data_IF_482787095774
#
_entry.id   IF_482787095774
#
_cell.length_a   1.000
_cell.length_b   1.000
_cell.length_c   1.000
_cell.angle_alpha   90.00
_cell.angle_beta   90.00
_cell.angle_gamma   90.00
#
_symmetry.space_group_name_H-M   'P 1'
#
loop_
_entity.id
_entity.type
_entity.pdbx_description
1 polymer ?
#
# COMPACT_ATOMS: atom_id res chain seq x y z
N UNK A 1 -1.37 28.33 -4.32
CA UNK A 1 -1.94 30.22 -3.57
C UNK A 1 -3.18 30.33 -3.83
N UNK A 2 -3.40 30.81 -2.92
CA UNK A 2 -5.35 31.27 -3.07
C UNK A 2 -5.07 32.47 -3.95
N UNK A 3 -6.08 32.90 -5.23
CA UNK A 3 -6.47 34.41 -5.89
C UNK A 3 -5.81 35.25 -4.42
N UNK A 4 -6.33 35.55 -3.48
CA UNK A 4 -5.94 36.31 -3.38
C UNK A 4 -4.67 36.73 -2.63
N UNK A 5 -3.73 36.01 -2.18
CA UNK A 5 -2.41 35.94 -2.02
C UNK A 5 -1.31 36.32 -2.99
N UNK A 6 -1.82 35.88 -4.25
CA UNK A 6 -1.29 36.19 -5.77
C UNK A 6 -2.07 37.45 -5.93
N UNK A 7 -2.96 38.30 -5.65
CA UNK A 7 -3.01 40.16 -5.54
C UNK A 7 -2.43 40.82 -4.51
N UNK A 8 -2.46 40.09 -3.90
CA UNK A 8 -1.06 40.79 -2.70
C UNK A 8 -0.21 41.10 -3.51
N UNK A 9 0.43 39.74 -3.54
CA UNK A 9 2.01 39.95 -4.04
C UNK A 9 2.20 40.60 -5.33
N UNK A 10 1.04 40.68 -6.35
CA UNK A 10 1.10 42.08 -7.34
C UNK A 10 1.02 42.84 -7.35
N UNK A 11 0.45 43.51 -5.98
CA UNK A 11 0.23 44.92 -5.08
C UNK A 11 1.35 45.17 -4.91
N UNK A 12 2.21 44.41 -4.23
CA UNK A 12 3.52 45.09 -3.03
C UNK A 12 4.69 45.21 -4.81
N UNK A 13 4.50 44.35 -5.87
CA UNK A 13 5.36 44.97 -7.10
C UNK A 13 4.88 45.61 -7.94
N UNK A 14 3.74 46.90 -7.27
CA UNK A 14 2.99 47.65 -8.49
C UNK A 14 2.44 47.12 -9.54
N UNK A 15 2.34 45.86 -9.30
CA UNK A 15 1.31 45.53 -10.71
C UNK A 15 0.07 45.34 -11.04
N UNK A 16 -0.72 45.08 -11.85
CA UNK A 16 -2.30 44.78 -12.18
C UNK A 16 -2.93 43.56 -11.66
N UNK A 17 -3.91 43.34 -10.26
CA UNK A 17 -4.34 42.90 -9.96
C UNK A 17 -5.72 42.22 -10.65
N UNK A 18 -5.76 42.40 -11.58
CA UNK A 18 -7.40 42.12 -12.26
C UNK A 18 -6.97 41.10 -13.43
N UNK A 19 -8.05 40.05 -13.31
CA UNK A 19 -7.57 38.57 -14.23
C UNK A 19 -8.16 37.54 -13.49
N UNK A 20 -7.84 36.37 -14.30
CA UNK A 20 -8.41 35.06 -13.96
C UNK A 20 -7.02 34.55 -13.35
N UNK A 21 -6.90 33.59 -12.04
CA UNK A 21 -5.71 33.05 -11.60
C UNK A 21 -4.71 32.81 -12.66
N UNK A 22 -4.92 32.30 -13.86
CA UNK A 22 -3.92 31.77 -14.33
C UNK A 22 -3.29 33.17 -14.66
N UNK A 23 -3.97 34.31 -15.01
CA UNK A 23 -3.22 35.85 -15.67
C UNK A 23 -2.53 35.95 -14.33
N UNK A 24 -3.07 35.93 -13.59
CA UNK A 24 -2.29 36.98 -12.29
C UNK A 24 -0.74 35.72 -11.98
N UNK A 25 -0.75 34.71 -11.99
CA UNK A 25 0.64 33.83 -12.17
C UNK A 25 1.02 33.95 -13.18
N UNK A 26 0.47 34.38 -14.42
CA UNK A 26 1.53 34.57 -15.75
C UNK A 26 2.33 35.63 -15.28
N UNK A 27 1.20 37.05 -14.94
CA UNK A 27 2.26 38.16 -14.63
C UNK A 27 3.20 38.18 -13.50
N UNK A 28 2.69 37.42 -12.42
CA UNK A 28 4.22 37.21 -11.36
C UNK A 28 4.94 36.53 -11.66
N UNK A 29 5.42 35.29 -13.12
CA UNK A 29 5.75 35.09 -13.39
C UNK A 29 6.91 35.51 -14.44
N UNK A 30 6.37 36.81 -15.46
CA UNK A 30 6.83 37.50 -15.99
C UNK A 30 7.68 38.75 -15.01
N UNK A 31 6.97 38.90 -13.75
CA UNK A 31 7.37 39.31 -13.45
C UNK A 31 8.98 39.18 -12.25
N UNK A 32 8.62 37.56 -12.06
CA UNK A 32 9.85 37.08 -11.81
C UNK A 32 10.94 36.17 -12.93
N UNK A 33 10.67 36.96 -14.14
CA UNK A 33 11.76 36.30 -15.26
C UNK A 33 12.28 37.16 -15.73
N UNK A 34 11.83 38.62 -14.87
CA UNK A 34 13.48 39.23 -14.86
C UNK A 34 14.09 38.24 -14.02
N UNK A 35 15.08 37.34 -14.55
CA UNK A 35 15.90 36.56 -14.15
C UNK A 35 16.95 36.52 -13.08
N UNK A 36 16.26 35.96 -12.11
CA UNK A 36 17.38 35.80 -11.19
C UNK A 36 19.03 35.51 -12.01
N UNK A 37 19.54 36.17 -12.28
CA UNK A 37 20.91 36.02 -12.42
C UNK A 37 21.46 36.11 -11.16
N UNK A 38 21.66 34.85 -10.14
CA UNK A 38 22.34 34.80 -9.06
C UNK A 38 23.43 35.43 -10.01
N UNK A 39 23.63 36.73 -9.95
CA UNK A 39 24.89 37.54 -10.13
C UNK A 39 26.11 37.04 -8.72
N UNK A 40 26.44 35.99 -8.69
CA UNK A 40 27.94 35.29 -8.12
C UNK A 40 28.56 36.22 -9.11
N UNK A 41 29.14 37.03 -8.51
CA UNK A 41 30.04 38.35 -9.68
C UNK A 41 30.99 37.31 -10.51
N UNK A 42 30.66 37.85 -12.03
CA UNK A 42 31.57 36.62 -12.98
C UNK A 42 32.99 36.94 -12.50
N UNK A 43 33.55 36.22 -11.94
CA UNK A 43 35.15 36.09 -11.74
C UNK A 43 35.80 36.54 -13.22
N UNK A 44 36.28 37.17 -13.68
CA UNK A 44 37.19 37.56 -14.98
C UNK A 44 38.11 36.82 -14.45
N UNK A 45 38.66 35.29 -15.20
CA UNK A 45 39.22 34.33 -15.08
C UNK A 45 40.34 34.53 -16.02
N UNK A 46 40.19 35.78 -17.37
CA UNK A 46 41.30 36.08 -17.40
C UNK A 46 42.18 37.04 -17.28
N UNK A 47 41.50 37.45 -15.98
CA UNK A 47 43.19 38.32 -14.76
C UNK A 47 43.82 37.79 -14.19
N UNK A 48 43.19 36.36 -13.37
CA UNK A 48 43.90 35.63 -12.70
C UNK A 48 45.31 34.72 -12.68
N UNK A 49 46.05 35.18 -11.65
CA UNK A 49 47.75 34.26 -12.50
C UNK A 49 47.53 32.73 -12.30
N UNK A 50 48.24 31.96 -12.93
CA UNK A 50 48.37 30.63 -13.41
C UNK A 50 48.02 30.01 -12.04
N UNK A 51 48.90 30.03 -10.93
CA UNK A 51 48.74 29.87 -9.75
C UNK A 51 47.01 29.45 -8.80
N UNK A 52 46.82 30.78 -9.64
CA UNK A 52 45.47 31.50 -8.53
C UNK A 52 44.22 30.55 -9.53
N UNK A 53 44.53 30.28 -10.79
CA UNK A 53 43.41 29.43 -11.79
C UNK A 53 43.91 28.14 -11.27
N UNK A 54 44.26 27.33 -11.16
CA UNK A 54 45.07 26.12 -11.02
C UNK A 54 44.30 25.94 -9.28
N UNK A 55 44.26 26.50 -8.26
CA UNK A 55 43.64 26.79 -6.73
C UNK A 55 42.20 26.75 -6.73
N UNK A 56 41.33 27.62 -8.14
CA UNK A 56 40.00 28.12 -8.19
C UNK A 56 39.38 26.71 -8.93
N UNK A 57 40.40 26.42 -9.83
CA UNK A 57 39.86 25.36 -10.67
C UNK A 57 39.68 23.89 -9.74
N UNK A 58 40.87 23.69 -8.62
CA UNK A 58 40.47 22.64 -7.88
C UNK A 58 39.37 23.05 -6.66
N UNK A 59 39.33 23.87 -6.17
CA UNK A 59 38.08 24.43 -5.57
C UNK A 59 36.98 24.24 -5.89
N UNK A 60 36.52 24.62 -7.13
CA UNK A 60 35.55 24.47 -8.18
C UNK A 60 35.25 23.12 -8.15
N UNK A 61 36.54 22.44 -8.55
CA UNK A 61 36.02 20.56 -8.57
C UNK A 61 35.88 19.93 -7.58
N UNK A 62 36.61 20.13 -6.03
CA UNK A 62 36.29 19.80 -5.06
C UNK A 62 34.66 19.84 -4.82
N UNK A 63 34.17 21.15 -5.01
CA UNK A 63 32.73 22.06 -4.69
C UNK A 63 31.48 20.68 -5.55
N UNK A 64 31.73 20.41 -6.77
CA UNK A 64 31.43 19.98 -8.07
C UNK A 64 31.42 18.26 -7.31
N UNK A 65 32.08 17.63 -7.03
CA UNK A 65 32.46 16.27 -6.64
C UNK A 65 31.27 16.32 -5.48
N UNK A 66 31.37 17.13 -4.60
CA UNK A 66 30.51 16.81 -3.04
C UNK A 66 29.02 17.08 -3.45
N UNK A 67 28.56 18.15 -4.71
CA UNK A 67 27.41 18.39 -5.40
C UNK A 67 26.88 17.24 -5.83
N UNK A 68 27.72 16.33 -6.56
CA UNK A 68 27.40 14.79 -7.41
C UNK A 68 27.45 14.32 -6.12
N UNK A 69 27.69 13.66 -5.31
CA UNK A 69 27.98 12.82 -4.07
C UNK A 69 26.27 13.23 -3.45
N UNK A 70 26.06 13.85 -3.23
CA UNK A 70 24.53 14.67 -2.82
C UNK A 70 23.75 14.22 -3.95
N UNK A 71 23.61 14.84 -5.20
CA UNK A 71 22.75 14.22 -6.19
C UNK A 71 22.78 12.67 -5.86
N UNK A 72 23.42 11.70 -6.24
CA UNK A 72 23.65 10.43 -6.80
C UNK A 72 22.96 10.57 -5.21
N UNK A 73 23.06 10.64 -3.53
CA UNK A 73 22.30 10.18 -2.71
C UNK A 73 20.46 10.70 -2.85
N UNK A 74 20.71 11.33 -2.95
CA UNK A 74 18.81 12.45 -3.48
C UNK A 74 18.31 11.31 -4.43
N UNK A 75 19.22 11.09 -5.28
CA UNK A 75 18.60 9.86 -6.70
C UNK A 75 17.95 8.45 -6.11
N UNK A 76 19.37 8.14 -5.40
CA UNK A 76 19.14 6.74 -4.49
C UNK A 76 17.73 7.04 -3.64
N UNK A 77 17.72 7.90 -2.76
CA UNK A 77 16.59 8.05 -1.95
C UNK A 77 14.80 8.30 -2.60
N UNK A 78 14.93 8.60 -3.75
CA UNK A 78 14.00 8.92 -4.70
C UNK A 78 13.42 7.88 -5.21
N UNK A 79 14.40 6.54 -5.51
CA UNK A 79 14.38 5.47 -6.02
C UNK A 79 14.16 4.23 -5.20
N UNK A 80 14.21 4.67 -3.88
CA UNK A 80 13.69 4.02 -2.57
C UNK A 80 12.27 4.24 -2.25
N UNK A 81 11.50 5.66 -2.35
CA UNK A 81 10.53 6.29 -2.36
C UNK A 81 9.62 5.70 -3.40
N UNK A 82 10.33 5.63 -4.83
CA UNK A 82 9.14 4.85 -5.94
C UNK A 82 9.28 3.30 -5.90
N UNK A 83 10.14 2.74 -5.01
CA UNK A 83 9.72 0.92 -4.61
C UNK A 83 8.93 0.63 -3.45
N UNK A 84 8.97 1.81 -2.66
CA UNK A 84 8.01 1.35 -1.36
C UNK A 84 6.80 1.99 -2.23
N UNK A 85 6.75 3.00 -3.22
CA UNK A 85 5.11 3.75 -3.59
C UNK A 85 4.29 2.38 -4.48
N UNK A 86 5.16 1.43 -5.05
CA UNK A 86 4.63 0.14 -5.76
C UNK A 86 4.42 -0.68 -5.30
N UNK A 87 5.25 -0.68 -4.14
CA UNK A 87 5.15 -2.19 -3.37
C UNK A 87 3.90 -1.70 -2.43
N UNK A 88 3.32 -0.60 -1.83
CA UNK A 88 2.10 -0.49 -1.19
C UNK A 88 0.93 -0.65 -2.27
N UNK A 89 1.38 -0.18 -3.79
CA UNK A 89 0.10 0.12 -4.62
C UNK A 89 -0.28 -1.12 -4.74
N UNK A 90 1.08 -2.22 -4.66
CA UNK A 90 0.47 -3.63 -5.13
C UNK A 90 0.20 -4.26 -3.97
N UNK A 91 0.31 -3.74 -2.80
CA UNK A 91 -0.56 -4.15 -1.71
C UNK A 91 -2.27 -3.68 -1.55
N UNK A 92 -2.18 -2.64 -1.99
CA UNK A 92 -4.01 -1.80 -2.05
C UNK A 92 -4.73 -2.79 -3.54
N UNK A 93 -3.84 -3.22 -4.19
CA UNK A 93 -4.54 -4.09 -4.98
C UNK A 93 -5.02 -5.49 -4.95
N UNK A 94 -3.73 -6.13 -4.07
CA UNK A 94 -4.46 -7.09 -3.95
C UNK A 94 -5.46 -7.49 -2.06
N UNK A 95 -5.42 -6.27 -1.46
CA UNK A 95 -6.67 -6.04 -0.58
C UNK A 95 -8.01 -5.55 -1.52
N UNK A 96 -7.70 -4.95 -2.75
CA UNK A 96 -8.93 -5.04 -3.11
C UNK A 96 -9.12 -6.48 -4.01
N UNK A 97 -8.56 -7.42 -4.42
CA UNK A 97 -8.86 -8.63 -5.06
C UNK A 97 -9.83 -9.45 -3.76
N UNK A 98 -9.22 -9.64 -2.55
CA UNK A 98 -9.62 -9.74 -1.40
C UNK A 98 -11.05 -9.21 -1.00
N UNK A 99 -11.12 -8.39 -1.10
CA UNK A 99 -12.67 -7.51 -1.16
C UNK A 99 -13.28 -7.75 -1.93
N UNK A 100 -13.27 -7.86 -3.32
CA UNK A 100 -13.68 -8.82 -4.51
C UNK A 100 -14.06 -10.37 -4.40
N UNK A 101 -13.39 -10.94 -3.62
CA UNK A 101 -13.56 -12.56 -3.24
C UNK A 101 -14.80 -12.24 -2.03
N UNK A 102 -14.11 -11.89 -1.09
CA UNK A 102 -15.60 -12.00 -0.05
C UNK A 102 -16.31 -11.34 -0.07
N UNK A 103 -16.43 -10.21 -0.93
CA UNK A 103 -18.16 -9.99 -1.51
C UNK A 103 -18.70 -10.94 -2.39
N UNK A 104 -18.12 -11.80 -2.76
CA UNK A 104 -18.81 -12.82 -3.89
C UNK A 104 -19.18 -14.12 -2.90
N UNK A 105 -18.08 -14.42 -2.33
CA UNK A 105 -18.47 -15.21 -1.12
C UNK A 105 -19.44 -15.15 -0.25
N UNK A 106 -19.67 -13.79 0.39
CA UNK A 106 -20.69 -13.61 0.72
C UNK A 106 -22.14 -13.05 0.34
N UNK A 107 -21.59 -13.33 -0.87
CA UNK A 107 -23.25 -13.42 -2.06
C UNK A 107 -24.07 -14.23 -2.05
N UNK A 108 -22.95 -15.51 -2.30
CA UNK A 108 -23.15 -17.03 -2.19
C UNK A 108 -23.27 -17.39 -0.82
N UNK A 109 -23.15 -17.32 0.42
CA UNK A 109 -23.55 -17.50 1.25
C UNK A 109 -24.94 -17.05 1.73
N UNK A 110 -25.33 -15.37 1.41
CA UNK A 110 -26.42 -15.01 1.54
C UNK A 110 -27.62 -16.07 0.60
N UNK A 111 -27.10 -16.52 -0.29
CA UNK A 111 -27.96 -17.22 -1.40
C UNK A 111 -28.41 -18.44 -0.76
N UNK A 112 -27.15 -19.49 0.37
CA UNK A 112 -27.33 -20.58 0.50
C UNK A 112 -28.49 -19.96 2.32
N UNK A 113 -28.02 -18.99 2.75
CA UNK A 113 -29.22 -18.63 4.22
C UNK A 113 -30.44 -18.76 3.58
N UNK A 114 -30.91 -18.09 1.81
CA UNK A 114 -32.12 -18.02 1.26
C UNK A 114 -32.16 -19.55 1.33
N UNK A 115 -31.72 -20.11 0.93
CA UNK A 115 -32.32 -21.24 0.53
C UNK A 115 -32.69 -22.28 1.67
N UNK A 116 -31.68 -22.31 2.43
CA UNK A 116 -31.49 -23.19 3.92
C UNK A 116 -33.09 -22.12 4.88
N UNK A 117 -33.33 -21.12 4.61
CA UNK A 117 -34.69 -20.36 4.90
C UNK A 117 -35.83 -21.54 4.58
N UNK A 118 -36.02 -21.56 3.19
CA UNK A 118 -36.99 -21.62 2.25
C UNK A 118 -36.95 -23.22 2.81
N UNK A 119 -35.92 -23.96 2.56
CA UNK A 119 -36.28 -25.83 3.29
C UNK A 119 -36.80 -25.65 4.37
N UNK A 120 -36.29 -25.21 5.58
CA UNK A 120 -36.61 -24.88 6.66
C UNK A 120 -38.03 -24.84 7.07
N UNK A 121 -38.56 -23.80 6.39
CA UNK A 121 -39.87 -23.57 6.45
C UNK A 121 -41.24 -24.40 5.74
N UNK A 122 -40.87 -25.00 4.70
CA UNK A 122 -41.28 -26.31 4.34
C UNK A 122 -40.87 -27.56 5.20
N UNK A 123 -40.00 -27.85 5.58
CA UNK A 123 -39.69 -28.99 7.02
C UNK A 123 -40.56 -28.59 8.22
N UNK A 124 -41.01 -27.03 8.06
CA UNK A 124 -41.45 -26.61 9.84
C UNK A 124 -43.16 -27.22 9.09
N UNK A 125 -43.59 -27.31 7.94
CA UNK A 125 -45.09 -26.87 7.56
C UNK A 125 -44.96 -28.83 8.00
N UNK A 126 -44.07 -29.73 7.51
CA UNK A 126 -44.55 -30.87 6.96
C UNK A 126 -44.18 -31.44 9.00
N UNK A 127 -43.50 -30.81 9.70
CA UNK A 127 -43.15 -31.12 10.76
C UNK A 127 -44.63 -31.10 11.79
N UNK A 128 -44.82 -30.06 11.48
CA UNK A 128 -46.44 -29.49 12.12
C UNK A 128 -47.27 -30.36 11.48
N UNK A 129 -47.33 -30.86 10.27
CA UNK A 129 -48.36 -31.48 9.70
C UNK A 129 -48.14 -33.43 10.32
N UNK A 130 -46.87 -33.91 10.36
CA UNK A 130 -46.93 -34.51 10.80
C UNK A 130 -47.18 -34.96 12.73
N UNK A 131 -47.42 -33.71 13.36
CA UNK A 131 -47.40 -33.84 14.59
C UNK A 131 -48.60 -33.84 14.73
N UNK A 132 -49.41 -33.03 13.98
CA UNK A 132 -51.04 -33.29 14.28
C UNK A 132 -51.62 -34.42 13.77
N UNK A 133 -50.73 -35.24 12.85
CA UNK A 133 -51.68 -36.63 12.49
C UNK A 133 -51.51 -37.85 13.67
N UNK A 134 -50.27 -37.40 14.28
CA UNK A 134 -49.59 -38.10 15.43
C UNK A 134 -50.18 -37.99 16.72
N UNK A 135 -50.51 -36.52 16.92
CA UNK A 135 -51.84 -36.40 18.12
C UNK A 135 -52.38 -36.58 18.00
N UNK A 136 -53.60 -36.81 16.33
CA UNK A 136 -54.82 -37.13 16.34
C UNK A 136 -54.43 -38.92 16.21
N UNK A 137 -53.91 -40.01 15.66
CA UNK A 137 -53.68 -40.91 16.27
C UNK A 137 -53.74 -41.12 17.72
N UNK A 138 -52.81 -40.73 18.20
CA UNK A 138 -53.06 -40.62 19.32
C UNK A 138 -54.00 -40.73 20.48
N UNK A 139 -54.80 -39.29 19.73
CA UNK A 139 -55.96 -39.44 20.46
C UNK A 139 -56.92 -40.54 20.03
N UNK A 140 -57.29 -40.70 18.84
CA UNK A 140 -58.17 -41.87 18.03
C UNK A 140 -57.69 -43.55 19.15
N UNK A 141 -56.68 -43.61 19.59
CA UNK A 141 -56.07 -45.21 20.03
C UNK A 141 -56.26 -45.21 21.20
N UNK A 142 -56.10 -44.04 22.05
CA UNK A 142 -55.45 -43.69 23.35
C UNK A 142 -56.63 -42.77 24.10
N UNK A 143 -58.11 -42.46 23.53
CA UNK A 143 -58.65 -41.42 24.25
C UNK A 143 -59.47 -41.58 25.33
N UNK A 144 -58.99 -42.65 26.39
CA UNK A 144 -59.63 -42.98 27.70
C UNK A 144 -58.23 -43.17 28.51
N UNK A 145 -56.99 -43.19 28.52
CA UNK A 145 -56.14 -43.10 29.48
C UNK A 145 -55.61 -40.86 29.69
N UNK A 146 -55.90 -41.32 30.75
CA UNK A 146 -55.61 -39.87 31.54
C UNK A 146 -54.35 -39.56 32.06
N UNK A 147 -53.57 -39.83 30.53
CA UNK A 147 -52.06 -39.71 30.95
C UNK A 147 -51.15 -38.87 30.45
N UNK A 148 -50.71 -37.67 31.29
CA UNK A 148 -49.83 -36.78 31.12
C UNK A 148 -49.02 -36.74 30.10
N UNK A 149 -49.01 -35.42 29.52
CA UNK A 149 -48.20 -35.72 28.60
C UNK A 149 -46.39 -36.05 28.54
N UNK A 150 -46.12 -36.96 28.17
CA UNK A 150 -44.60 -37.43 28.16
C UNK A 150 -43.25 -36.41 28.22
N UNK A 151 -43.42 -35.27 27.86
CA UNK A 151 -42.85 -33.75 27.97
C UNK A 151 -42.60 -32.97 29.18
N UNK A 152 -43.68 -33.15 29.91
CA UNK A 152 -44.06 -33.07 31.22
C UNK A 152 -43.15 -34.00 32.00
N UNK A 153 -43.68 -34.95 32.05
CA UNK A 153 -43.05 -36.04 32.90
C UNK A 153 -41.21 -35.64 33.34
N UNK A 154 -40.97 -35.64 31.79
CA UNK A 154 -39.49 -35.66 31.15
C UNK A 154 -38.71 -34.53 32.05
N UNK A 155 -39.83 -33.05 31.68
CA UNK A 155 -39.21 -32.23 33.06
C UNK A 155 -39.05 -32.25 34.25
N UNK A 156 -40.30 -32.96 34.80
CA UNK A 156 -40.47 -32.83 35.93
C UNK A 156 -39.05 -33.65 36.94
N UNK A 157 -39.06 -35.11 36.00
CA UNK A 157 -37.73 -36.01 36.45
C UNK A 157 -36.45 -34.86 36.23
N UNK A 158 -36.35 -34.14 35.24
CA UNK A 158 -34.81 -33.16 35.20
C UNK A 158 -35.06 -32.29 36.47
N UNK A 159 -36.36 -31.50 36.72
CA UNK A 159 -36.12 -30.75 37.93
C UNK A 159 -35.82 -31.30 39.39
N UNK A 160 -36.34 -32.84 39.40
CA UNK A 160 -36.09 -33.68 40.90
C UNK A 160 -34.76 -33.95 40.90
N UNK A 161 -34.19 -34.30 39.60
CA UNK A 161 -32.79 -34.57 39.61
C UNK A 161 -31.50 -33.62 39.87
N UNK A 162 -32.11 -32.66 39.27
CA UNK A 162 -31.47 -31.17 39.81
C UNK A 162 -31.82 -30.87 40.97
N UNK A 163 -32.78 -30.93 41.57
CA UNK A 163 -33.14 -30.57 43.18
C UNK A 163 -32.13 -31.88 44.04
N UNK A 164 -32.04 -32.83 43.21
CA UNK A 164 -31.01 -34.35 44.03
C UNK A 164 -29.84 -33.63 44.13
N UNK A 165 -29.12 -33.20 43.09
CA UNK A 165 -27.78 -33.00 42.91
C UNK A 165 -27.62 -31.64 43.77
N UNK A 166 -27.70 -30.73 43.57
CA UNK A 166 -28.01 -29.12 44.23
C UNK A 166 -28.30 -29.16 45.60
N UNK A 167 -28.97 -29.98 46.19
CA UNK A 167 -29.82 -29.44 48.02
C UNK A 167 -29.41 -30.19 48.71
N UNK A 168 -29.07 -29.88 50.11
CA UNK A 168 -28.78 -31.01 50.74
C UNK A 168 -29.92 -31.26 51.62
N UNK A 169 -30.22 -32.64 51.42
CA UNK A 169 -31.01 -33.68 51.84
C UNK A 169 -31.06 -34.33 53.04
N UNK A 170 -32.03 -34.77 54.08
CA UNK A 170 -31.56 -35.87 54.69
C UNK A 170 -31.58 -37.71 53.77
N UNK A 171 -31.06 -38.51 54.12
CA UNK A 171 -31.30 -39.64 53.80
C UNK A 171 -32.66 -40.13 53.33
N UNK A 172 -33.75 -39.97 54.14
CA UNK A 172 -35.11 -40.52 53.65
C UNK A 172 -35.55 -39.93 52.44
N UNK A 173 -35.43 -38.25 52.54
CA UNK A 173 -36.33 -37.36 51.76
C UNK A 173 -35.46 -37.48 50.41
N UNK A 174 -34.14 -38.17 50.33
CA UNK A 174 -33.60 -38.31 49.28
C UNK A 174 -33.80 -39.51 48.63
N UNK A 175 -34.07 -40.68 49.33
CA UNK A 175 -34.69 -41.84 49.27
C UNK A 175 -36.35 -41.39 48.32
N UNK A 176 -37.00 -40.89 49.11
CA UNK A 176 -38.59 -40.62 48.40
C UNK A 176 -38.17 -39.66 47.16
N UNK A 177 -37.19 -39.00 46.78
CA UNK A 177 -36.87 -38.06 45.48
C UNK A 177 -36.49 -38.83 44.37
N UNK A 178 -35.93 -40.09 44.69
CA UNK A 178 -35.07 -41.60 43.91
C UNK A 178 -36.78 -42.00 43.22
N UNK A 179 -37.18 -42.48 44.23
CA UNK A 179 -38.83 -43.05 44.29
C UNK A 179 -39.47 -42.54 43.47
N UNK A 180 -39.73 -40.99 43.87
CA UNK A 180 -40.62 -40.32 42.54
C UNK A 180 -40.20 -40.14 41.18
N UNK A 181 -38.49 -40.29 41.28
CA UNK A 181 -38.46 -40.37 39.83
C UNK A 181 -38.33 -41.55 39.08
N UNK A 182 -38.10 -42.81 39.77
CA UNK A 182 -38.39 -44.51 39.30
C UNK A 182 -39.96 -44.44 39.31
N UNK A 183 -40.61 -43.88 39.54
CA UNK A 183 -42.31 -43.72 39.74
C UNK A 183 -42.52 -43.21 38.19
N UNK A 184 -42.40 -41.68 37.82
CA UNK A 184 -42.04 -41.16 36.60
C UNK A 184 -41.47 -41.78 35.83
N UNK A 185 -40.38 -42.14 35.90
CA UNK A 185 -39.98 -43.20 34.94
C UNK A 185 -40.55 -44.37 34.34
N UNK A 186 -41.06 -44.96 35.53
CA UNK A 186 -42.25 -46.37 34.99
C UNK A 186 -43.35 -46.04 34.31
N UNK A 187 -44.14 -44.56 34.67
CA UNK A 187 -44.93 -43.72 33.84
C UNK A 187 -44.19 -43.83 32.53
N UNK A 188 -43.21 -43.15 32.25
CA UNK A 188 -42.63 -42.92 30.51
C UNK A 188 -43.05 -44.14 30.02
N UNK A 189 -41.94 -44.91 30.50
CA UNK A 189 -41.72 -46.89 29.79
C UNK A 189 -43.03 -47.18 29.70
N UNK A 190 -43.70 -47.44 30.62
CA UNK A 190 -45.56 -48.23 30.26
C UNK A 190 -46.05 -47.03 29.14
N UNK A 191 -46.05 -45.90 29.19
CA UNK A 191 -46.59 -45.11 27.90
C UNK A 191 -46.14 -44.95 26.57
N UNK A 192 -44.53 -45.83 26.69
CA UNK A 192 -44.21 -45.56 25.54
C UNK A 192 -43.95 -46.82 24.99
N UNK A 193 -44.35 -47.90 25.91
CA UNK A 193 -44.47 -49.39 25.70
C UNK A 193 -45.73 -49.60 24.79
N UNK A 194 -46.96 -48.96 25.65
CA UNK A 194 -48.38 -49.09 24.76
C UNK A 194 -48.10 -48.35 23.38
N UNK A 195 -47.29 -46.86 22.88
CA UNK A 195 -47.71 -46.96 21.85
C UNK A 195 -46.65 -47.50 20.88
N UNK A 196 -46.01 -48.36 21.08
CA UNK A 196 -45.12 -49.01 20.68
C UNK A 196 -45.81 -50.33 20.02
N UNK A 197 -47.08 -50.79 20.68
CA UNK A 197 -47.87 -51.72 20.84
C UNK A 197 -48.66 -51.57 19.77
N UNK A 198 -48.59 -50.24 18.78
CA UNK A 198 -49.73 -50.06 17.48
C UNK A 198 -48.72 -49.11 16.62
N UNK A 199 -48.54 -50.39 15.42
CA UNK A 199 -47.81 -49.81 14.70
C UNK A 199 -47.74 -48.49 13.73
N UNK A 200 -49.32 -48.33 13.01
CA UNK A 200 -49.37 -46.76 13.23
C UNK A 200 -48.96 -45.49 13.95
N UNK A 201 -48.95 -46.03 15.07
CA UNK A 201 -48.57 -44.99 15.72
C UNK A 201 -47.15 -44.50 16.41
N UNK A 202 -46.72 -45.61 16.17
CA UNK A 202 -44.96 -45.77 16.08
C UNK A 202 -44.19 -45.42 15.31
N UNK A 203 -45.18 -46.02 14.03
CA UNK A 203 -44.33 -45.18 12.88
C UNK A 203 -44.96 -43.88 12.68
N UNK A 204 -45.90 -43.43 13.17
CA UNK A 204 -46.17 -42.00 12.83
C UNK A 204 -45.56 -40.67 13.54
N UNK A 205 -45.30 -41.42 14.76
CA UNK A 205 -44.25 -41.21 16.36
C UNK A 205 -42.63 -40.85 15.75
N UNK A 206 -41.89 -41.83 14.46
CA UNK A 206 -40.58 -41.83 14.28
C UNK A 206 -40.75 -40.93 12.77
N UNK A 207 -41.54 -40.98 12.30
CA UNK A 207 -41.98 -39.77 11.25
C UNK A 207 -41.74 -38.58 11.72
N UNK A 208 -42.64 -38.29 12.79
CA UNK A 208 -42.51 -37.11 13.50
C UNK A 208 -40.60 -36.29 14.27
N UNK A 209 -40.47 -37.43 14.47
CA UNK A 209 -38.98 -37.46 15.06
C UNK A 209 -37.84 -37.28 14.60
N UNK A 210 -38.14 -38.02 13.09
CA UNK A 210 -36.99 -37.48 12.14
C UNK A 210 -37.24 -36.57 11.61
N UNK A 211 -38.61 -35.79 11.50
CA UNK A 211 -38.77 -34.50 10.90
C UNK A 211 -38.43 -33.19 11.99
N UNK A 212 -38.33 -33.72 13.15
CA UNK A 212 -37.79 -33.00 14.38
C UNK A 212 -36.36 -33.02 14.22
N UNK A 213 -35.81 -33.94 13.68
CA UNK A 213 -34.38 -34.03 13.52
C UNK A 213 -33.56 -32.99 12.65
N UNK A 214 -34.31 -33.63 11.34
CA UNK A 214 -34.17 -32.47 10.25
C UNK A 214 -34.05 -30.67 10.44
N UNK A 215 -35.47 -30.19 10.93
CA UNK A 215 -35.96 -29.12 11.25
C UNK A 215 -34.85 -28.66 12.43
N UNK A 216 -33.96 -29.45 13.52
CA UNK A 216 -33.17 -28.87 14.20
C UNK A 216 -31.58 -28.51 13.51
N UNK A 217 -31.47 -29.80 12.49
CA UNK A 217 -30.43 -29.56 11.63
C UNK A 217 -30.39 -28.32 10.83
N UNK A 218 -31.08 -28.32 10.20
CA UNK A 218 -31.42 -26.96 9.15
C UNK A 218 -31.56 -25.66 10.14
N UNK A 219 -32.14 -25.84 11.33
CA UNK A 219 -32.02 -24.50 12.04
C UNK A 219 -30.40 -24.05 12.49
N UNK A 220 -29.54 -25.26 12.90
CA UNK A 220 -28.19 -25.29 12.90
C UNK A 220 -27.08 -24.78 11.55
N UNK A 221 -27.70 -25.40 10.58
CA UNK A 221 -27.06 -24.77 9.00
C UNK A 221 -27.12 -23.75 8.95
N UNK A 222 -28.48 -23.23 9.01
CA UNK A 222 -29.18 -21.77 8.94
C UNK A 222 -28.12 -20.85 9.48
N UNK A 223 -28.16 -21.18 11.28
CA UNK A 223 -26.91 -20.44 11.96
C UNK A 223 -25.57 -20.10 11.54
N UNK A 224 -24.74 -21.55 10.99
CA UNK A 224 -23.63 -21.54 10.88
C UNK A 224 -23.16 -20.68 9.28
N UNK A 225 -24.49 -20.90 8.12
CA UNK A 225 -24.39 -20.25 6.90
C UNK A 225 -24.50 -18.53 6.95
N UNK A 226 -24.81 -18.27 8.08
CA UNK A 226 -25.51 -16.57 8.58
C UNK A 226 -24.21 -16.33 9.37
N UNK A 227 -23.66 -17.26 10.21
CA UNK A 227 -22.01 -16.71 10.84
C UNK A 227 -20.92 -16.64 9.74
N UNK A 228 -20.68 -17.67 8.35
CA UNK A 228 -20.14 -17.58 7.70
C UNK A 228 -20.05 -16.04 6.47
N UNK A 229 -21.62 -16.09 6.35
CA UNK A 229 -21.45 -15.02 5.66
C UNK A 229 -21.47 -13.41 6.11
N UNK A 230 -21.60 -13.71 8.09
CA UNK A 230 -21.01 -12.09 8.65
C UNK A 230 -19.29 -12.25 8.68
N UNK A 231 -18.82 -13.45 9.05
CA UNK A 231 -17.50 -13.65 9.37
C UNK A 231 -16.72 -12.87 7.65
N UNK A 232 -17.74 -13.53 6.25
CA UNK A 232 -16.98 -12.59 4.83
C UNK A 232 -16.75 -11.02 4.96
N UNK A 233 -17.99 -10.77 5.38
CA UNK A 233 -18.52 -9.37 5.33
C UNK A 233 -17.35 -8.84 6.51
N UNK A 234 -16.81 -9.39 7.30
CA UNK A 234 -16.25 -8.77 8.43
C UNK A 234 -14.77 -8.69 7.60
N UNK A 235 -14.15 -9.78 7.32
CA UNK A 235 -12.86 -9.93 6.73
C UNK A 235 -12.73 -9.13 5.72
N UNK A 236 -14.03 -8.69 4.84
CA UNK A 236 -14.48 -7.68 3.64
C UNK A 236 -14.08 -6.23 3.86
N UNK A 237 -14.88 -6.00 5.20
CA UNK A 237 -14.12 -4.24 6.03
C UNK A 237 -12.81 -4.63 6.72
N UNK A 238 -12.07 -5.21 6.90
CA UNK A 238 -11.03 -5.46 7.57
C UNK A 238 -10.10 -5.24 6.33
N UNK A 239 -10.35 -5.67 5.08
CA UNK A 239 -9.51 -5.54 3.56
C UNK A 239 -9.44 -4.24 3.24
N UNK A 240 -10.95 -3.70 3.54
CA UNK A 240 -11.42 -2.58 2.59
C UNK A 240 -10.27 -1.39 3.98
N UNK A 241 -10.17 -1.35 4.92
CA UNK A 241 -9.49 -0.85 6.03
C UNK A 241 -7.81 -0.68 5.60
N UNK A 242 -7.39 -2.48 5.10
CA UNK A 242 -6.08 -2.45 4.92
C UNK A 242 -6.30 -1.79 3.81
N UNK A 243 -6.80 -1.38 2.54
CA UNK A 243 -6.33 -1.13 1.47
C UNK A 243 -6.38 0.55 1.81
N UNK A 244 -7.22 1.11 2.32
CA UNK A 244 -7.13 2.36 2.35
C UNK A 244 -5.88 3.15 3.15
N UNK A 245 -5.45 2.33 4.14
CA UNK A 245 -4.06 2.19 5.00
C UNK A 245 -3.15 2.32 3.91
N UNK A 246 -2.88 1.30 2.67
CA UNK A 246 -1.99 0.97 2.17
C UNK A 246 -1.93 2.70 1.13
N UNK A 247 -2.98 2.95 0.44
CA UNK A 247 -3.19 3.81 -0.68
C UNK A 247 -2.76 5.29 0.12
N UNK A 248 -3.21 6.03 1.62
CA UNK A 248 -2.37 6.69 2.20
C UNK A 248 -0.98 6.57 2.65
N UNK A 249 -0.57 5.39 2.49
CA UNK A 249 1.12 5.31 2.86
C UNK A 249 1.50 5.36 0.73
N UNK A 250 1.28 5.17 0.57
CA UNK A 250 1.40 5.05 -1.13
C UNK A 250 1.37 6.76 -1.53
N UNK A 251 0.22 7.30 -1.04
CA UNK A 251 0.42 8.48 -1.34
C UNK A 251 1.39 9.55 -0.89
N UNK A 252 1.85 8.86 0.57
CA UNK A 252 3.02 9.64 0.87
C UNK A 252 4.13 9.09 0.80
N UNK A 253 4.27 8.16 0.48
CA UNK A 253 5.70 7.69 -0.36
C UNK A 253 5.70 7.78 -1.57
N UNK A 254 4.68 8.75 -2.59
CA UNK A 254 4.66 9.44 -3.64
C UNK A 254 5.59 10.71 -3.47
N UNK A 255 4.26 11.43 -2.47
CA UNK A 255 5.26 13.01 -2.16
C UNK A 255 6.30 13.02 -1.80
N UNK A 256 6.88 12.09 -0.69
CA UNK A 256 8.49 11.57 -0.70
C UNK A 256 9.37 11.91 -2.19
N UNK A 257 9.09 10.68 -2.96
CA UNK A 257 9.33 10.59 -4.09
C UNK A 257 9.56 11.92 -4.84
N UNK A 258 8.35 12.86 -5.05
CA UNK A 258 8.50 13.69 -5.68
C UNK A 258 9.41 14.68 -5.26
N UNK A 259 9.40 15.09 -3.82
CA UNK A 259 9.98 15.82 -2.77
C UNK A 259 11.47 15.44 -3.03
N UNK A 260 11.92 14.60 -3.14
CA UNK A 260 13.70 14.35 -2.95
C UNK A 260 13.79 14.62 -4.42
N UNK A 261 13.17 14.30 -5.67
CA UNK A 261 12.89 14.72 -7.18
C UNK A 261 14.01 15.86 -7.07
N UNK A 262 12.42 16.77 -6.69
CA UNK A 262 12.61 18.34 -6.90
C UNK A 262 14.30 18.31 -6.25
N UNK A 263 14.48 17.78 -5.45
CA UNK A 263 16.27 18.40 -4.53
C UNK A 263 16.90 17.88 -5.24
N UNK A 264 16.72 16.60 -5.76
CA UNK A 264 17.93 16.20 -6.69
C UNK A 264 18.17 16.97 -7.89
N UNK A 265 17.43 17.09 -8.36
CA UNK A 265 16.87 18.50 -9.79
C UNK A 265 17.56 19.82 -9.56
N UNK A 266 17.24 20.54 -8.24
CA UNK A 266 18.06 21.78 -7.67
C UNK A 266 19.90 21.43 -7.54
N UNK A 267 20.06 20.48 -6.65
CA UNK A 267 21.26 19.75 -6.82
C UNK A 267 21.95 19.67 -7.88
N UNK A 268 21.85 18.76 -8.65
CA UNK A 268 21.78 18.89 -9.93
C UNK A 268 22.17 20.28 -10.75
N UNK A 269 21.08 21.19 -11.04
CA UNK A 269 20.97 22.67 -11.83
C UNK A 269 22.59 23.13 -10.88
N UNK A 270 22.76 23.60 -9.53
CA UNK A 270 24.22 23.65 -8.98
C UNK A 270 25.10 23.37 -9.57
N UNK A 271 25.33 21.44 -9.45
CA UNK A 271 26.50 20.69 -9.81
C UNK A 271 26.71 21.17 -12.06
N UNK A 272 25.66 21.27 -12.38
CA UNK A 272 25.63 21.56 -14.03
C UNK A 272 26.29 23.14 -13.84
N UNK A 273 26.43 24.04 -13.02
CA UNK A 273 26.75 25.54 -12.52
C UNK A 273 27.94 25.89 -12.66
N UNK A 274 28.67 24.77 -11.80
CA UNK A 274 30.11 24.26 -11.18
C UNK A 274 30.85 23.53 -12.19
N UNK A 275 30.11 23.17 -13.13
CA UNK A 275 30.46 22.04 -14.30
C UNK A 275 31.15 23.25 -15.35
N UNK A 276 30.53 24.08 -15.63
CA UNK A 276 30.50 25.35 -16.37
C UNK A 276 31.68 26.34 -16.07
N UNK A 277 31.66 26.82 -14.96
CA UNK A 277 32.87 27.28 -14.32
C UNK A 277 34.24 26.96 -14.67
N UNK A 278 34.27 25.62 -14.01
CA UNK A 278 35.38 24.33 -14.65
C UNK A 278 35.86 24.65 -15.63
N UNK A 279 34.56 24.23 -16.96
CA UNK A 279 34.82 24.47 -18.32
C UNK A 279 35.26 26.35 -18.64
N UNK A 280 34.82 27.32 -17.98
CA UNK A 280 35.08 28.44 -18.72
C UNK A 280 36.62 28.59 -17.94
N UNK A 281 37.32 27.96 -17.09
CA UNK A 281 38.71 28.12 -16.53
C UNK A 281 39.55 27.18 -17.55
N UNK A 282 38.95 25.96 -18.10
CA UNK A 282 39.76 25.28 -18.91
C UNK A 282 39.82 25.89 -20.52
N UNK A 283 38.81 26.10 -20.80
CA UNK A 283 39.27 27.40 -21.87
C UNK A 283 40.36 28.38 -21.56
N UNK A 284 39.79 29.27 -20.52
CA UNK A 284 40.98 30.07 -20.56
C UNK A 284 42.20 29.74 -20.02
N UNK A 285 42.46 28.51 -19.47
CA UNK A 285 44.45 27.92 -19.64
C UNK A 285 44.64 27.46 -20.80
N UNK A 286 43.81 27.08 -21.47
CA UNK A 286 43.71 26.48 -22.82
C UNK A 286 44.23 27.44 -24.57
N UNK A 287 43.76 28.73 -23.88
CA UNK A 287 44.28 29.99 -24.77
C UNK A 287 44.94 30.02 -24.15
N UNK A 288 45.20 30.68 -23.01
CA UNK A 288 46.97 31.01 -22.48
C UNK A 288 47.67 29.98 -22.83
N UNK A 289 48.03 28.45 -22.98
CA UNK A 289 48.75 27.84 -23.73
C UNK A 289 48.71 28.19 -25.16
N UNK A 290 47.80 28.53 -25.76
CA UNK A 290 47.91 28.69 -27.37
C UNK A 290 48.55 30.26 -27.48
N UNK A 291 48.68 30.88 -26.86
CA UNK A 291 49.18 32.35 -26.67
C UNK A 291 50.46 32.72 -26.65
N UNK A 292 50.68 31.50 -25.27
CA UNK A 292 51.80 31.81 -24.77
C UNK A 292 53.15 31.22 -25.90
N UNK A 293 52.99 30.03 -26.54
CA UNK A 293 54.31 28.74 -26.76
C UNK A 293 54.08 28.53 -27.88
N UNK A 294 53.06 28.37 -28.51
CA UNK A 294 52.61 27.56 -29.87
C UNK A 294 52.84 28.07 -31.07
N UNK A 295 52.62 29.66 -31.59
CA UNK A 295 53.28 30.35 -32.58
C UNK A 295 54.00 30.64 -32.89
N UNK A 296 54.86 31.55 -31.74
CA UNK A 296 56.73 32.00 -32.09
C UNK A 296 57.25 30.69 -31.84
N UNK A 297 57.15 29.83 -30.90
CA UNK A 297 57.73 28.21 -31.62
C UNK A 297 57.89 27.87 -33.02
N UNK A 298 57.01 27.28 -32.91
CA UNK A 298 57.14 26.66 -34.63
C UNK A 298 57.36 27.69 -35.53
N UNK A 299 56.85 28.75 -35.46
CA UNK A 299 57.47 29.54 -36.68
C UNK A 299 59.24 29.85 -36.61
N UNK A 300 60.15 29.83 -35.59
CA UNK A 300 61.15 30.15 -35.24
C UNK A 300 61.99 28.49 -35.22
N UNK A 301 61.20 27.39 -35.57
CA UNK A 301 61.87 26.21 -35.69
C UNK A 301 61.73 26.11 -37.43
N UNK A 302 60.39 26.65 -37.81
CA UNK A 302 59.94 26.07 -39.35
C UNK A 302 61.60 27.54 -40.03
N UNK A 303 61.52 28.45 -39.94
CA UNK A 303 62.82 29.23 -40.57
C UNK A 303 64.16 28.97 -39.77
N UNK A 304 64.47 28.28 -38.81
CA UNK A 304 65.64 27.64 -38.43
C UNK A 304 65.98 26.84 -39.25
N UNK A 305 64.77 25.56 -39.66
CA UNK A 305 65.06 24.62 -40.67
C UNK A 305 65.48 25.11 -42.20
N UNK A 306 64.79 25.89 -42.53
CA UNK A 306 65.07 26.54 -44.10
C UNK A 306 65.98 27.08 -43.93
N UNK A 307 66.67 27.99 -43.61
CA UNK A 307 67.95 28.38 -43.05
C UNK A 307 69.16 27.00 -42.93
N UNK A 308 68.54 26.13 -42.45
CA UNK A 308 69.70 25.29 -42.13
C UNK A 308 70.18 24.09 -44.14
N UNK A 309 68.47 24.18 -44.25
CA UNK A 309 68.62 23.76 -46.15
C UNK A 309 69.29 24.67 -46.67
N UNK A 310 69.67 26.29 -46.64
CA UNK A 310 70.51 26.68 -47.39
C UNK A 310 71.87 26.71 -47.00
N UNK A 311 72.34 26.35 -45.62
CA UNK A 311 73.50 26.22 -45.22
C UNK A 311 73.83 24.78 -45.95
N UNK A 312 73.40 23.23 -45.94
CA UNK A 312 73.58 22.38 -46.30
C UNK A 312 73.66 22.38 -48.11
N UNK A 313 73.13 23.37 -48.70
CA UNK A 313 73.53 23.84 -50.41
C UNK A 313 74.27 24.73 -50.60
N UNK A 314 74.97 24.93 -49.48
CA UNK A 314 76.46 25.52 -49.62
C UNK A 314 76.23 27.18 -50.15
N UNK A 315 74.68 27.39 -49.52
CA UNK A 315 74.35 29.50 -50.02
C UNK A 315 75.32 30.00 -48.70
N UNK A 316 75.51 31.51 -49.00
CA UNK A 316 76.34 32.26 -48.21
C UNK A 316 75.08 33.14 -47.30
N UNK A 317 75.20 32.38 -46.05
CA UNK A 317 74.93 32.49 -45.21
C UNK A 317 75.06 33.91 -44.34
N UNK A 318 74.37 34.79 -43.75
CA UNK A 318 74.72 36.28 -42.59
C UNK A 318 75.27 35.36 -41.14
N UNK A 319 75.63 36.67 -40.45
CA UNK A 319 76.66 35.44 -39.03
C UNK A 319 75.09 35.83 -38.16
N UNK A 320 73.91 36.42 -38.45
CA UNK A 320 72.72 36.56 -37.66
C UNK A 320 72.26 35.44 -38.21
N UNK A 321 71.87 34.95 -39.39
CA UNK A 321 71.17 33.51 -39.75
C UNK A 321 71.93 32.90 -39.18
N UNK A 322 73.61 32.26 -38.65
CA UNK A 322 74.29 31.14 -38.53
C UNK A 322 73.11 31.20 -37.07
N UNK A 323 73.36 32.29 -36.45
CA UNK A 323 73.73 32.33 -34.70
C UNK A 323 71.90 31.40 -34.35
N UNK A 324 71.04 31.62 -35.73
CA UNK A 324 69.34 31.24 -35.26
C UNK A 324 69.38 29.95 -35.58
N UNK A 325 70.07 29.53 -36.61
CA UNK A 325 70.09 27.81 -37.10
C UNK A 325 71.16 27.30 -35.42
N UNK A 326 71.78 28.35 -34.79
CA UNK A 326 72.70 27.62 -33.25
C UNK A 326 71.77 27.54 -32.47
N UNK A 327 71.05 28.40 -32.49
CA UNK A 327 69.91 28.79 -30.93
C UNK A 327 68.96 27.37 -30.89
N UNK A 328 68.68 27.60 -32.63
CA UNK A 328 67.63 25.93 -32.70
C UNK A 328 68.53 24.40 -32.15
N UNK A 329 69.83 24.44 -32.51
CA UNK A 329 70.46 23.36 -31.94
C UNK A 329 70.61 22.62 -33.09
N UNK A 330 70.72 23.08 -34.23
CA UNK A 330 70.80 22.09 -35.81
C UNK A 330 72.74 22.60 -36.07
N UNK A 331 73.40 22.92 -35.37
CA UNK A 331 74.83 23.09 -35.72
C UNK A 331 75.82 22.39 -34.89
#
# INVERSE_FOLDING_TARGET
MKVADLKEKLREQELPVSGTKAELLARLEEAGDGGGETAEAAINYSELSQKELKAHRKEVNEAAEVLRIKRDEMNLESQSHAAERNELNNEAKVQMEQVQYQRTLRNGLNFDVSQVRDERREVLDEVDHLREQFLSLKRARFSGTHLPPIPKLRRQIQELEIKQMTSSMSIKKERELVEKIGALQTQITAQDEMMDGDEEVAAARDLFRAGEKKRKELTHEMKRVRDEAQNAHELMREALKANRIARRKADAAQRAFVNSKEQADEVHADYIGQLRQLSAIDKVVAERRKGGTGASAIESVANAEELFGKFLAGEKLSTEQLMIIQKAGML
#
